data_IF_543265480084
#
_entry.id   IF_543265480084
#
_cell.length_a   1.000
_cell.length_b   1.000
_cell.length_c   1.000
_cell.angle_alpha   90.00
_cell.angle_beta   90.00
_cell.angle_gamma   90.00
#
_symmetry.space_group_name_H-M   'P 1'
#
loop_
_entity.id
_entity.type
_entity.pdbx_description
1 polymer ?
#
# COMPACT_ATOMS: atom_id res chain seq x y z
N UNK A 1 11.74 -3.88 25.85
CA UNK A 1 10.62 -3.26 25.45
C UNK A 1 10.62 -2.56 23.98
N UNK A 2 10.19 -2.67 23.49
CA UNK A 2 9.88 -1.72 21.75
C UNK A 2 9.10 -0.33 22.20
N UNK A 3 9.41 0.89 22.90
CA UNK A 3 8.91 1.95 22.62
C UNK A 3 8.04 2.49 21.84
N UNK A 4 6.80 2.44 22.07
CA UNK A 4 5.78 2.51 20.86
C UNK A 4 5.54 3.98 20.37
N UNK A 5 5.91 4.54 21.26
CA UNK A 5 5.84 6.24 20.73
C UNK A 5 7.37 6.72 19.99
N UNK A 6 8.26 5.93 20.59
CA UNK A 6 9.45 6.16 19.85
C UNK A 6 9.28 5.78 18.83
N UNK A 7 9.05 4.78 18.42
CA UNK A 7 9.11 3.81 16.86
C UNK A 7 7.43 4.75 16.43
N UNK A 8 6.65 5.19 16.85
CA UNK A 8 5.77 6.22 16.20
C UNK A 8 6.25 7.29 16.01
N UNK A 9 6.84 8.06 16.58
CA UNK A 9 8.04 9.71 16.45
C UNK A 9 9.00 9.15 14.88
N UNK A 10 9.70 7.70 15.15
CA UNK A 10 10.74 8.11 14.10
C UNK A 10 10.23 7.63 12.78
N UNK A 11 9.04 6.86 12.76
CA UNK A 11 7.60 7.08 11.33
C UNK A 11 7.42 7.70 10.98
N UNK A 12 6.50 8.53 11.80
CA UNK A 12 6.25 9.93 11.48
C UNK A 12 7.01 11.01 10.67
N UNK A 13 8.34 10.87 11.41
CA UNK A 13 9.41 11.86 11.22
C UNK A 13 9.77 11.71 9.54
N UNK A 14 9.69 10.26 8.79
CA UNK A 14 9.85 9.74 7.74
C UNK A 14 8.62 10.28 6.70
N UNK A 15 7.36 10.33 7.20
CA UNK A 15 6.25 9.99 6.79
C UNK A 15 6.48 11.67 5.59
N UNK A 16 6.06 11.52 4.32
CA UNK A 16 6.11 12.75 3.27
C UNK A 16 7.28 12.68 3.17
N UNK A 17 8.41 11.83 3.13
CA UNK A 17 10.24 12.00 2.56
C UNK A 17 9.57 11.61 1.51
N UNK A 18 10.87 11.12 0.54
CA UNK A 18 11.12 10.19 -0.56
C UNK A 18 11.26 8.87 0.21
N UNK A 19 10.45 8.03 -0.46
CA UNK A 19 10.28 6.09 0.15
C UNK A 19 11.00 5.32 -1.03
N UNK A 20 10.99 3.78 -0.54
CA UNK A 20 11.36 2.93 -1.20
C UNK A 20 10.15 2.57 -2.20
N UNK A 21 9.04 2.79 -2.29
CA UNK A 21 8.49 2.27 -3.32
C UNK A 21 8.34 2.67 -4.41
N UNK A 22 8.16 2.41 -5.58
CA UNK A 22 8.04 2.41 -6.90
C UNK A 22 7.67 3.73 -7.22
N UNK A 23 6.70 4.20 -6.77
CA UNK A 23 6.41 5.63 -6.96
C UNK A 23 7.11 6.86 -6.03
N UNK A 24 7.53 6.10 -5.15
CA UNK A 24 8.43 7.03 -4.08
C UNK A 24 8.49 8.10 -3.68
N UNK A 25 6.82 8.53 -3.34
CA UNK A 25 6.08 9.06 -2.31
C UNK A 25 4.68 8.26 -1.78
N UNK A 26 3.97 9.08 -0.93
CA UNK A 26 2.63 8.49 -0.25
C UNK A 26 1.52 9.13 -1.43
N UNK A 27 0.64 8.82 -1.56
CA UNK A 27 -0.49 8.55 -2.26
C UNK A 27 -1.95 9.49 -1.94
N UNK A 28 -1.43 10.79 -2.94
CA UNK A 28 -2.47 11.60 -2.30
C UNK A 28 -3.68 11.64 -2.28
N UNK A 29 -4.75 10.69 -3.02
CA UNK A 29 -5.86 10.58 -2.24
C UNK A 29 -6.27 9.64 -0.74
N UNK A 30 -5.18 9.10 -0.34
CA UNK A 30 -5.04 8.74 1.11
C UNK A 30 -4.42 9.78 2.19
N UNK A 31 -3.93 10.49 1.74
CA UNK A 31 -3.33 11.65 3.11
C UNK A 31 -4.48 11.51 4.05
N UNK A 32 -5.19 12.72 3.70
CA UNK A 32 -6.33 12.81 5.18
C UNK A 32 -6.76 11.75 5.72
N UNK A 33 -6.56 10.68 5.05
CA UNK A 33 -7.12 8.91 5.86
C UNK A 33 -5.58 8.61 7.09
N UNK A 34 -4.25 8.51 6.60
CA UNK A 34 -3.06 8.42 7.00
C UNK A 34 -3.16 9.87 8.02
N UNK A 35 -3.52 10.84 8.19
CA UNK A 35 -2.96 12.08 9.05
C UNK A 35 -4.24 11.31 10.43
N UNK A 36 -5.30 11.17 9.65
CA UNK A 36 -6.19 10.60 10.98
C UNK A 36 -6.02 9.93 11.53
N UNK A 37 -5.27 8.59 11.14
CA UNK A 37 -5.29 7.72 12.01
C UNK A 37 -3.78 8.05 12.58
N UNK A 38 -2.54 8.70 12.43
CA UNK A 38 -1.60 9.39 13.02
C UNK A 38 -2.03 10.28 13.60
N UNK A 39 -2.83 10.88 13.89
CA UNK A 39 -3.24 11.93 15.18
C UNK A 39 -4.05 11.33 16.36
N UNK A 40 -4.18 9.86 16.47
CA UNK A 40 -4.42 9.01 17.16
C UNK A 40 -3.13 8.50 17.98
N UNK A 41 -3.20 8.33 19.42
CA UNK A 41 -2.19 7.80 20.03
C UNK A 41 -1.80 6.64 20.00
N UNK A 42 -2.83 5.69 19.59
CA UNK A 42 -2.30 4.51 20.11
C UNK A 42 -2.17 3.80 18.91
N UNK A 43 -2.17 4.33 17.45
CA UNK A 43 -1.69 4.19 16.14
C UNK A 43 -1.03 4.87 15.04
N UNK A 44 -0.47 4.58 14.41
CA UNK A 44 0.38 5.01 13.55
C UNK A 44 0.74 4.30 12.05
N UNK A 45 0.48 4.94 11.17
CA UNK A 45 0.89 4.33 9.92
C UNK A 45 2.39 3.66 9.26
N UNK A 46 2.46 1.97 8.94
CA UNK A 46 4.27 2.09 8.35
C UNK A 46 3.80 2.00 6.97
N UNK A 47 3.25 2.32 6.46
CA UNK A 47 3.17 1.69 4.24
C UNK A 47 1.96 2.26 4.29
N UNK A 48 1.72 2.61 3.10
CA UNK A 48 0.38 2.72 2.42
C UNK A 48 0.43 2.58 0.84
N UNK A 49 -1.25 2.45 0.16
CA UNK A 49 -0.99 2.58 -1.10
C UNK A 49 -2.64 2.59 -1.18
N UNK A 50 -2.75 3.68 -1.96
CA UNK A 50 -4.16 3.85 -2.41
C UNK A 50 -5.43 3.05 -3.11
N UNK A 51 -4.52 1.94 -3.81
CA UNK A 51 -4.83 1.41 -4.84
C UNK A 51 -3.74 1.75 -6.47
N UNK A 52 -3.74 0.99 -7.08
CA UNK A 52 -3.28 0.43 -8.44
C UNK A 52 -3.34 -0.47 -9.47
N UNK A 53 -3.51 0.48 -10.77
CA UNK A 53 -3.74 -0.35 -12.17
C UNK A 53 -2.23 -0.67 -12.69
N UNK A 54 -1.55 -2.20 -13.12
CA UNK A 54 -0.31 -2.21 -13.41
C UNK A 54 -0.66 -2.65 -14.55
N UNK A 55 0.58 -3.24 -15.46
CA UNK A 55 0.67 -4.05 -16.42
C UNK A 55 2.34 -4.79 -15.82
N UNK A 56 2.16 -6.43 -16.19
CA UNK A 56 3.35 -6.93 -15.67
C UNK A 56 3.47 -8.05 -16.99
N UNK A 57 4.81 -8.38 -17.38
CA UNK A 57 5.24 -9.34 -18.41
C UNK A 57 4.77 -10.61 -17.36
N UNK A 58 4.06 -11.74 -18.24
CA UNK A 58 4.09 -13.28 -17.52
C UNK A 58 5.80 -13.22 -17.44
N UNK A 59 6.04 -14.24 -16.13
CA UNK A 59 7.79 -14.60 -15.96
C UNK A 59 7.22 -16.48 -14.73
N UNK A 60 7.92 -17.37 -14.99
CA UNK A 60 8.19 -18.06 -13.95
C UNK A 60 8.69 -17.82 -12.39
N UNK A 61 9.96 -16.50 -12.65
CA UNK A 61 9.99 -16.22 -11.46
C UNK A 61 9.93 -14.58 -11.46
N UNK A 62 9.75 -13.95 -10.20
CA UNK A 62 9.89 -12.91 -9.72
C UNK A 62 10.50 -11.84 -10.13
N UNK A 63 12.38 -12.09 -10.36
CA UNK A 63 13.36 -11.20 -10.86
C UNK A 63 12.58 -10.58 -12.25
N UNK A 64 12.30 -11.88 -13.08
CA UNK A 64 12.10 -11.56 -14.68
C UNK A 64 10.88 -11.11 -14.74
N UNK A 65 10.24 -10.33 -13.84
CA UNK A 65 8.64 -9.20 -14.03
C UNK A 65 9.27 -8.27 -14.63
N UNK A 66 9.07 -7.97 -15.77
CA UNK A 66 9.12 -6.54 -16.00
C UNK A 66 8.09 -6.30 -16.06
N UNK A 67 8.09 -4.19 -15.25
CA UNK A 67 6.85 -3.82 -15.40
C UNK A 67 6.78 -2.93 -16.09
N UNK A 68 5.79 -2.63 -16.96
CA UNK A 68 5.56 -1.77 -18.25
C UNK A 68 4.72 -0.84 -18.25
N UNK A 69 3.72 -0.59 -16.85
CA UNK A 69 3.20 0.36 -16.70
C UNK A 69 2.72 0.31 -14.89
N UNK A 70 2.32 1.09 -14.14
CA UNK A 70 1.84 1.54 -13.38
C UNK A 70 1.52 3.36 -13.36
N UNK A 71 -0.45 2.30 -12.41
CA UNK A 71 -0.83 4.28 -12.21
C UNK A 71 -1.49 3.61 -10.70
N UNK A 72 -1.35 4.91 -10.18
CA UNK A 72 -1.99 4.86 -8.69
C UNK A 72 -3.62 5.67 -9.18
N UNK A 73 -3.72 6.16 -10.23
CA UNK A 73 -4.91 6.77 -10.47
C UNK A 73 -5.65 6.20 -11.82
N UNK A 74 -6.79 6.88 -11.72
CA UNK A 74 -7.68 6.50 -12.94
C UNK A 74 -6.92 6.31 -14.34
N UNK A 75 -7.16 4.81 -14.81
CA UNK A 75 -6.54 5.23 -16.13
C UNK A 75 -7.16 4.96 -17.41
N UNK A 76 -6.88 5.52 -18.33
CA UNK A 76 -7.71 5.98 -19.46
C UNK A 76 -7.07 4.35 -20.57
N UNK A 77 -8.24 3.58 -20.84
CA UNK A 77 -8.09 2.42 -22.12
C UNK A 77 -7.21 3.00 -23.46
N UNK A 78 -7.22 4.05 -23.78
CA UNK A 78 -6.04 4.70 -25.09
C UNK A 78 -4.92 4.48 -24.12
N UNK A 79 -4.53 4.88 -23.10
CA UNK A 79 -2.88 4.73 -22.75
C UNK A 79 -2.91 3.25 -22.83
N UNK A 80 -3.13 2.58 -22.36
CA UNK A 80 -2.89 1.32 -22.28
C UNK A 80 -2.64 0.45 -23.07
N UNK A 81 -3.75 0.61 -23.91
CA UNK A 81 -3.24 -0.04 -25.83
C UNK A 81 -2.09 1.03 -26.17
N UNK A 82 -2.15 1.92 -25.99
CA UNK A 82 -0.63 2.84 -26.47
C UNK A 82 0.41 2.30 -25.74
N UNK A 83 0.71 1.49 -24.29
CA UNK A 83 1.65 0.90 -23.76
C UNK A 83 1.72 0.02 -24.27
N UNK A 84 0.89 -0.99 -24.85
CA UNK A 84 0.71 -2.50 -25.08
C UNK A 84 1.22 -2.06 -26.54
N UNK A 85 0.94 -1.38 -27.47
CA UNK A 85 1.50 -1.16 -28.98
C UNK A 85 2.82 -0.91 -29.02
N UNK A 86 3.43 -0.11 -27.76
CA UNK A 86 4.74 0.14 -27.95
C UNK A 86 5.49 -0.97 -26.98
N UNK A 87 5.33 -1.67 -26.16
CA UNK A 87 5.89 -2.84 -25.57
C UNK A 87 5.51 -3.56 -25.47
N UNK A 88 4.83 -4.13 -26.72
CA UNK A 88 4.24 -5.96 -26.93
C UNK A 88 5.11 -6.78 -27.06
N UNK A 89 6.03 -7.49 -26.17
CA UNK A 89 6.59 -8.22 -26.03
C UNK A 89 6.18 -9.68 -26.23
N UNK A 90 6.88 -10.52 -27.35
CA UNK A 90 5.96 -12.03 -27.55
C UNK A 90 5.60 -12.68 -26.55
N UNK A 91 5.13 -12.10 -25.54
CA UNK A 91 4.81 -12.88 -23.99
C UNK A 91 3.48 -12.47 -23.63
N UNK A 92 2.84 -13.37 -22.61
CA UNK A 92 1.54 -13.05 -22.31
C UNK A 92 2.00 -11.70 -20.90
N UNK A 93 1.01 -10.52 -21.16
CA UNK A 93 0.81 -9.56 -20.04
C UNK A 93 -0.44 -9.43 -19.13
N UNK A 94 -0.34 -9.38 -17.97
CA UNK A 94 -0.79 -9.21 -16.78
C UNK A 94 -1.27 -8.05 -16.62
N UNK A 95 -2.31 -7.64 -17.34
CA UNK A 95 -3.52 -6.25 -16.68
C UNK A 95 -3.93 -6.95 -14.89
N UNK A 96 -3.55 -6.19 -13.94
CA UNK A 96 -4.16 -5.99 -12.41
C UNK A 96 -4.16 -4.89 -12.08
N UNK A 97 -5.23 -5.03 -11.18
CA UNK A 97 -5.72 -4.14 -10.49
C UNK A 97 -5.64 -4.20 -8.81
N UNK A 98 -4.92 -4.01 -8.38
CA UNK A 98 -4.63 -4.26 -6.53
C UNK A 98 -5.19 -2.83 -5.92
N UNK A 99 -6.25 -3.50 -4.67
CA UNK A 99 -6.64 -2.65 -3.42
C UNK A 99 -5.95 -1.55 -2.82
N UNK A 100 -6.50 -0.74 -2.10
CA UNK A 100 -5.95 0.07 -1.41
C UNK A 100 -5.41 -1.02 -0.19
N UNK A 101 -4.14 -0.59 0.61
CA UNK A 101 -3.48 -1.36 1.48
C UNK A 101 -3.17 -0.47 2.44
N UNK A 102 -3.43 -0.94 3.85
CA UNK A 102 -2.40 0.10 5.08
C UNK A 102 -1.84 -0.99 5.65
N UNK A 103 -1.24 -0.47 5.83
CA UNK A 103 -0.06 -1.26 7.63
C UNK A 103 -0.07 -0.14 8.49
N UNK A 104 -1.04 -0.03 9.75
CA UNK A 104 -1.30 -0.11 10.82
C UNK A 104 -0.64 -0.70 11.85
N UNK A 105 0.59 -0.05 12.69
CA UNK A 105 0.82 -0.32 14.44
C UNK A 105 -0.20 -0.15 14.79
N UNK A 106 -0.33 -0.52 15.43
CA UNK A 106 -1.33 -0.45 16.91
C UNK A 106 -0.51 -0.46 18.22
N UNK A 107 -0.48 0.17 19.23
CA UNK A 107 -0.43 -0.04 20.51
C UNK A 107 -0.09 -1.22 21.19
N UNK A 108 -1.54 -1.77 21.58
CA UNK A 108 -1.87 -2.91 21.81
C UNK A 108 -2.32 -3.87 21.01
N UNK A 109 -2.94 -5.03 21.38
CA UNK A 109 -3.82 -6.03 21.00
C UNK A 109 -5.28 -5.70 20.58
N UNK A 110 -5.62 -4.88 21.88
CA UNK A 110 -7.01 -4.27 21.84
C UNK A 110 -7.17 -3.53 20.82
N UNK A 111 -6.29 -2.79 20.29
CA UNK A 111 -6.35 -1.33 19.85
C UNK A 111 -6.65 -2.18 18.22
N UNK A 112 -5.30 -3.34 17.99
CA UNK A 112 -5.53 -3.91 16.87
C UNK A 112 -6.95 -4.62 16.65
N UNK A 113 -7.42 -5.19 17.58
CA UNK A 113 -8.96 -5.24 17.16
C UNK A 113 -10.01 -4.65 16.68
N UNK A 114 -10.04 -3.12 17.59
CA UNK A 114 -10.66 -2.43 17.66
C UNK A 114 -10.43 -1.79 15.96
N UNK A 115 -9.13 -1.53 15.53
CA UNK A 115 -8.73 -1.23 14.33
C UNK A 115 -9.39 -2.00 13.15
N UNK A 116 -9.38 -3.45 13.43
CA UNK A 116 -9.55 -4.63 12.27
C UNK A 116 -11.36 -4.39 12.71
N UNK A 117 -11.77 -5.04 13.66
CA UNK A 117 -13.19 -4.54 13.30
C UNK A 117 -14.23 -3.16 12.92
N UNK A 118 -13.57 -2.18 13.00
CA UNK A 118 -14.14 -0.63 12.05
C UNK A 118 -13.31 -1.39 10.79
N UNK A 119 -12.31 -1.82 10.07
CA UNK A 119 -11.92 -1.80 8.96
C UNK A 119 -13.01 -2.88 8.09
N UNK A 120 -12.95 -3.96 9.20
CA UNK A 120 -14.32 -5.21 8.52
C UNK A 120 -15.44 -4.63 7.65
N UNK A 121 -15.88 -3.97 8.90
CA UNK A 121 -17.27 -2.97 9.04
C UNK A 121 -17.48 -1.79 7.46
N UNK A 122 -16.44 -1.52 7.26
CA UNK A 122 -16.42 -0.33 6.44
C UNK A 122 -15.94 -1.51 5.53
N UNK A 123 -15.64 -2.65 4.80
CA UNK A 123 -15.79 -3.13 3.64
C UNK A 123 -14.38 -3.65 3.49
N UNK A 124 -13.37 -3.06 4.43
CA UNK A 124 -11.83 -4.17 4.21
C UNK A 124 -12.21 -5.44 4.83
N UNK A 125 -12.71 -6.10 4.26
CA UNK A 125 -13.11 -7.52 4.79
C UNK A 125 -11.46 -8.68 4.68
N UNK A 126 -10.50 -8.54 3.84
CA UNK A 126 -9.64 -8.79 4.07
C UNK A 126 -8.66 -8.41 5.28
N UNK A 127 -8.93 -7.56 5.88
CA UNK A 127 -7.74 -6.88 6.90
C UNK A 127 -7.69 -8.10 8.00
N UNK A 128 -6.59 -8.14 8.72
CA UNK A 128 -5.81 -9.08 9.55
C UNK A 128 -4.86 -8.76 10.18
N UNK A 129 -4.07 -8.79 11.46
CA UNK A 129 -2.86 -8.92 12.19
C UNK A 129 -2.09 -9.58 11.37
N UNK A 130 -0.72 -9.63 11.21
CA UNK A 130 -0.20 -10.03 10.24
C UNK A 130 1.30 -10.14 10.77
N UNK A 131 1.85 -9.29 12.43
CA UNK A 131 2.95 -9.26 12.81
C UNK A 131 2.87 -9.00 14.26
N UNK A 132 3.24 -9.73 15.42
CA UNK A 132 2.99 -9.31 16.80
C UNK A 132 4.56 -9.29 17.01
N UNK A 133 5.37 -7.79 17.48
CA UNK A 133 6.20 -7.61 18.03
C UNK A 133 7.04 -8.30 19.12
N UNK A 134 5.76 -9.01 20.03
CA UNK A 134 5.88 -9.39 21.15
C UNK A 134 6.22 -11.12 22.01
N UNK A 135 5.78 -11.50 20.15
CA UNK A 135 5.79 -12.76 20.11
C UNK A 135 7.04 -13.72 19.47
#
# INVERSE_FOLDING_TARGET
MKNFDLQKKLCLEKLYKPDKSRKGDVDKPIIKLIDQINSLDDYYTTSSCSGRIYLLTEADEKPDVKWLYVSHEKVNVKNIINVLKEKLPNQRIWLRQENMILHVACRTIDDANIMLKIARDIGFRRSGIIADSNI
#
